data_IF_734764120659
#
_entry.id   IF_734764120659
#
_cell.length_a   1.000
_cell.length_b   1.000
_cell.length_c   1.000
_cell.angle_alpha   90.00
_cell.angle_beta   90.00
_cell.angle_gamma   90.00
#
_symmetry.space_group_name_H-M   'P 1'
#
loop_
_entity.id
_entity.type
_entity.pdbx_description
1 polymer ?
#
# COMPACT_ATOMS: atom_id res chain seq x y z
N UNK A 1 14.03 15.47 -19.52
CA UNK A 1 13.92 15.19 -18.28
C UNK A 1 12.50 15.41 -17.24
N UNK A 2 11.81 14.29 -16.98
CA UNK A 2 9.97 14.47 -16.89
C UNK A 2 10.75 15.05 -14.87
N UNK A 3 9.63 15.30 -14.46
CA UNK A 3 9.26 15.61 -13.13
C UNK A 3 9.71 14.71 -12.26
N UNK A 4 8.87 13.63 -12.15
CA UNK A 4 9.19 12.22 -11.82
C UNK A 4 11.29 12.08 -11.95
N UNK A 5 11.65 12.09 -12.97
CA UNK A 5 13.08 11.91 -13.23
C UNK A 5 14.01 12.98 -11.88
N UNK A 6 13.08 14.42 -12.09
CA UNK A 6 14.03 15.25 -10.64
C UNK A 6 13.01 15.39 -9.47
N UNK A 7 12.62 14.39 -9.13
CA UNK A 7 11.99 13.79 -7.79
C UNK A 7 10.49 14.88 -6.98
N UNK A 8 9.94 15.25 -8.44
CA UNK A 8 8.69 16.35 -8.11
C UNK A 8 7.67 16.07 -8.15
N UNK A 9 6.83 14.74 -7.52
CA UNK A 9 6.13 13.93 -7.53
C UNK A 9 4.81 14.90 -7.59
N UNK A 10 4.82 15.84 -6.48
CA UNK A 10 3.54 16.72 -6.24
C UNK A 10 3.00 16.89 -7.58
N UNK A 11 3.80 18.05 -8.20
CA UNK A 11 3.51 18.21 -10.19
C UNK A 11 3.21 17.20 -10.90
N UNK A 12 4.52 16.43 -10.95
CA UNK A 12 4.19 15.02 -11.54
C UNK A 12 3.01 14.33 -11.88
N UNK A 13 2.51 13.84 -10.43
CA UNK A 13 1.30 12.91 -10.56
C UNK A 13 0.06 14.21 -10.68
N UNK A 14 -0.20 15.33 -10.65
CA UNK A 14 -1.08 16.56 -11.32
C UNK A 14 -1.05 16.88 -12.18
N UNK A 15 0.24 16.22 -13.21
CA UNK A 15 0.30 16.72 -14.72
C UNK A 15 -0.02 15.68 -15.28
N UNK A 16 0.58 14.41 -14.49
CA UNK A 16 -0.23 12.97 -15.57
C UNK A 16 -1.42 12.77 -15.19
N UNK A 17 -1.75 13.08 -14.34
CA UNK A 17 -3.25 12.92 -13.79
C UNK A 17 -4.39 13.83 -14.93
N UNK A 18 -3.65 14.96 -15.30
CA UNK A 18 -4.12 15.70 -16.04
C UNK A 18 -4.06 15.15 -18.27
N UNK A 19 -3.21 14.15 -18.02
CA UNK A 19 -3.04 13.87 -19.10
C UNK A 19 -3.80 12.87 -19.42
N UNK A 20 -3.69 12.04 -18.28
CA UNK A 20 -4.96 10.40 -18.49
C UNK A 20 -6.26 11.46 -19.10
N UNK A 21 -6.78 12.63 -18.31
CA UNK A 21 -8.03 12.74 -18.53
C UNK A 21 -8.02 13.86 -19.63
N UNK A 22 -7.02 14.22 -20.40
CA UNK A 22 -6.99 14.85 -21.68
C UNK A 22 -6.33 13.81 -22.63
N UNK A 23 -6.46 12.59 -22.23
CA UNK A 23 -6.07 11.46 -23.37
C UNK A 23 -5.32 11.87 -23.97
N UNK A 24 -4.32 12.63 -23.35
CA UNK A 24 -2.99 12.52 -23.79
C UNK A 24 -2.26 11.42 -24.14
N UNK A 25 -1.40 11.04 -24.98
CA UNK A 25 -0.63 9.85 -25.34
C UNK A 25 0.75 10.04 -24.71
N UNK A 26 1.38 8.63 -24.16
CA UNK A 26 2.35 9.20 -23.45
C UNK A 26 3.67 9.22 -24.61
N UNK A 27 5.04 9.53 -24.53
CA UNK A 27 5.54 9.65 -25.85
C UNK A 27 6.11 8.16 -25.92
N UNK A 28 6.35 8.36 -27.25
CA UNK A 28 7.01 6.61 -28.08
C UNK A 28 8.29 6.36 -27.76
N UNK A 29 8.63 6.47 -26.98
CA UNK A 29 10.14 6.27 -26.01
C UNK A 29 9.63 5.57 -24.91
N UNK A 30 8.81 6.11 -24.08
CA UNK A 30 7.91 5.13 -23.17
C UNK A 30 7.20 4.18 -23.23
N UNK A 31 7.39 2.10 -23.10
CA UNK A 31 6.25 2.16 -23.79
C UNK A 31 5.04 1.88 -23.13
N UNK A 32 5.10 2.14 -21.70
CA UNK A 32 4.38 2.01 -20.43
C UNK A 32 2.87 3.08 -20.94
N UNK A 33 2.02 2.84 -20.53
CA UNK A 33 0.50 3.70 -20.53
C UNK A 33 0.73 4.60 -18.92
N UNK A 34 -0.22 5.95 -19.13
CA UNK A 34 0.37 6.68 -18.01
C UNK A 34 -0.20 6.08 -16.82
N UNK A 35 -0.72 5.33 -16.49
CA UNK A 35 -1.65 4.62 -15.53
C UNK A 35 -0.47 3.65 -14.88
N UNK A 36 0.29 2.58 -15.72
CA UNK A 36 1.06 1.59 -15.39
C UNK A 36 2.50 2.39 -15.07
N UNK A 37 2.69 3.93 -15.69
CA UNK A 37 4.30 4.42 -15.14
C UNK A 37 4.03 4.56 -13.83
N UNK A 38 2.76 5.92 -13.90
CA UNK A 38 2.53 6.52 -12.42
C UNK A 38 2.51 5.36 -11.33
N UNK A 39 1.48 4.23 -11.57
CA UNK A 39 1.78 3.29 -10.86
C UNK A 39 3.10 2.54 -10.08
N UNK A 40 3.61 2.09 -10.96
CA UNK A 40 5.22 1.80 -10.96
C UNK A 40 6.26 2.92 -10.49
N UNK A 41 6.31 3.76 -10.56
CA UNK A 41 7.19 4.89 -10.07
C UNK A 41 6.76 5.49 -8.85
N UNK A 42 5.53 5.57 -8.20
CA UNK A 42 5.15 5.90 -7.10
C UNK A 42 4.68 4.73 -6.00
N UNK A 43 5.30 3.36 -6.87
CA UNK A 43 5.39 2.18 -5.71
C UNK A 43 6.75 2.13 -5.42
N UNK A 44 8.08 2.07 -6.40
CA UNK A 44 9.31 2.18 -6.04
C UNK A 44 9.23 3.31 -4.77
N UNK A 45 8.99 4.94 -5.25
CA UNK A 45 8.88 5.49 -4.49
C UNK A 45 8.43 5.43 -3.06
N UNK A 46 7.61 4.94 -3.10
CA UNK A 46 6.88 4.50 -1.71
C UNK A 46 7.08 3.26 -1.06
N UNK A 47 8.01 2.41 -1.36
CA UNK A 47 8.90 1.24 -0.76
C UNK A 47 10.26 1.66 -0.26
N UNK A 48 11.09 2.83 -0.93
CA UNK A 48 12.31 3.67 -0.22
C UNK A 48 11.71 4.20 0.26
N UNK A 49 10.71 4.99 0.49
CA UNK A 49 10.51 5.99 1.83
C UNK A 49 9.93 4.81 3.69
N UNK A 50 9.15 4.15 2.85
CA UNK A 50 9.08 3.14 4.01
C UNK A 50 10.11 2.22 4.48
N UNK A 51 11.26 1.80 3.67
CA UNK A 51 12.25 1.15 4.31
C UNK A 51 12.83 2.34 5.17
N UNK A 52 13.04 3.41 4.86
CA UNK A 52 13.26 4.52 5.61
C UNK A 52 12.68 5.08 6.59
N UNK A 53 11.57 4.54 7.09
CA UNK A 53 10.77 4.84 8.37
C UNK A 53 9.79 6.46 8.09
N UNK A 54 10.11 6.84 6.50
CA UNK A 54 9.65 7.97 6.19
C UNK A 54 8.00 7.72 5.66
N UNK A 55 7.34 8.63 5.80
CA UNK A 55 5.52 8.65 5.36
C UNK A 55 5.78 8.37 3.72
N UNK A 56 5.20 7.32 3.55
CA UNK A 56 4.51 7.58 2.19
C UNK A 56 3.45 8.43 1.75
N UNK A 57 2.82 9.12 2.44
CA UNK A 57 1.65 9.86 2.30
C UNK A 57 2.22 10.68 1.75
N UNK A 58 1.37 12.00 0.90
CA UNK A 58 0.22 12.02 0.29
C UNK A 58 0.27 10.74 -0.62
N UNK A 59 1.18 10.52 -2.03
CA UNK A 59 1.55 10.15 -2.70
C UNK A 59 0.98 8.84 -3.10
N UNK A 60 1.26 7.79 -2.37
CA UNK A 60 0.89 6.61 -2.22
C UNK A 60 -0.37 6.28 -2.26
N UNK A 61 -1.14 7.21 -1.25
CA UNK A 61 -2.99 7.01 -0.78
C UNK A 61 -3.58 7.75 -2.31
N UNK A 62 -3.33 8.63 -2.90
CA UNK A 62 -3.59 9.11 -4.01
C UNK A 62 -3.64 8.22 -5.33
N UNK A 63 -2.65 7.60 -5.42
CA UNK A 63 -2.15 7.19 -6.70
C UNK A 63 -2.82 5.20 -6.36
N UNK A 64 -3.10 4.88 -4.94
CA UNK A 64 -3.69 3.70 -4.60
C UNK A 64 -5.38 3.46 -5.23
N UNK A 65 -5.74 4.53 -4.65
CA UNK A 65 -7.39 4.69 -4.92
C UNK A 65 -7.33 5.19 -6.72
N UNK A 66 -6.75 5.88 -7.12
CA UNK A 66 -6.55 5.28 -8.64
C UNK A 66 -6.60 4.02 -9.36
N UNK A 67 -5.23 3.06 -8.63
CA UNK A 67 -5.32 1.73 -9.01
C UNK A 67 -6.65 0.85 -8.57
N UNK A 68 -6.91 0.94 -7.49
CA UNK A 68 -8.16 0.10 -7.09
C UNK A 68 -9.52 0.31 -7.48
N UNK A 69 -9.69 1.90 -8.03
CA UNK A 69 -11.11 2.53 -8.23
C UNK A 69 -11.14 2.83 -9.94
N UNK A 70 -9.97 3.12 -10.42
CA UNK A 70 -10.60 3.91 -11.76
C UNK A 70 -9.39 2.93 -12.54
N UNK A 71 -8.68 2.79 -12.37
CA UNK A 71 -7.35 2.35 -13.68
C UNK A 71 -7.39 0.61 -13.54
N UNK A 72 -7.83 0.49 -14.64
CA UNK A 72 -7.52 -1.03 -15.56
C UNK A 72 -6.27 -1.72 -15.68
N UNK A 73 -5.05 -2.21 -14.22
CA UNK A 73 -4.23 -2.42 -14.63
C UNK A 73 -4.28 -3.55 -14.04
N UNK A 74 -2.86 -4.65 -14.92
CA UNK A 74 -2.77 -6.07 -14.05
C UNK A 74 -2.80 -6.40 -12.75
N UNK A 75 -3.77 -7.36 -12.70
CA UNK A 75 -3.52 -7.72 -11.45
C UNK A 75 -2.17 -8.10 -10.71
N UNK A 76 -1.49 -8.29 -10.81
CA UNK A 76 0.00 -8.77 -9.67
C UNK A 76 0.30 -7.05 -9.28
N UNK A 77 -0.22 -6.06 -10.26
CA UNK A 77 0.06 -4.53 -9.77
C UNK A 77 -0.78 -4.18 -8.68
N UNK A 78 -1.90 -4.33 -9.38
CA UNK A 78 -3.32 -3.79 -7.71
C UNK A 78 -2.82 -4.87 -6.65
N UNK A 79 -2.45 -6.19 -6.92
CA UNK A 79 -2.33 -7.16 -5.68
C UNK A 79 -1.12 -6.36 -4.49
N UNK A 80 0.39 -6.01 -5.55
CA UNK A 80 1.28 -5.31 -5.30
C UNK A 80 0.99 -4.15 -4.33
N UNK A 81 0.03 -3.20 -4.78
CA UNK A 81 -0.44 -1.99 -3.98
C UNK A 81 -1.79 -2.62 -2.51
N UNK A 82 -2.45 -3.37 -2.87
CA UNK A 82 -3.38 -3.86 -1.70
C UNK A 82 -1.73 -4.26 -0.31
N UNK A 83 -1.22 -5.29 -0.80
CA UNK A 83 -0.09 -5.90 0.01
C UNK A 83 0.42 -4.84 0.44
N UNK A 84 1.32 -3.99 -0.10
CA UNK A 84 2.13 -2.55 0.48
C UNK A 84 1.06 -1.58 1.13
N UNK A 85 0.00 -1.81 1.20
CA UNK A 85 -0.83 -0.66 2.04
C UNK A 85 -1.41 -1.63 2.98
N UNK A 86 -1.39 -2.59 3.25
CA UNK A 86 -1.84 -3.66 3.97
C UNK A 86 -0.65 -3.63 5.42
N UNK A 87 0.81 -3.83 4.58
CA UNK A 87 2.06 -4.05 5.35
C UNK A 87 1.97 -2.65 5.93
N UNK A 88 1.99 -1.07 5.14
CA UNK A 88 2.21 -0.17 5.84
C UNK A 88 1.76 0.08 7.22
N UNK A 89 0.41 -0.36 7.21
CA UNK A 89 -0.68 0.09 8.40
C UNK A 89 0.34 -0.90 9.37
N UNK A 90 1.03 -2.23 9.57
CA UNK A 90 1.79 -2.81 10.17
C UNK A 90 3.36 -2.41 10.80
N UNK A 91 3.85 -1.11 10.12
CA UNK A 91 4.86 -0.77 10.10
C UNK A 91 5.14 -0.19 11.49
N UNK A 92 6.51 -0.25 12.11
CA UNK A 92 7.03 0.61 13.05
C UNK A 92 8.21 1.44 12.59
N UNK A 93 8.64 2.85 13.20
CA UNK A 93 9.18 3.65 13.06
C UNK A 93 10.11 3.06 12.41
N UNK A 94 10.95 1.80 12.88
CA UNK A 94 12.08 1.48 12.55
C UNK A 94 12.11 1.16 10.59
N UNK A 95 10.85 0.76 10.41
CA UNK A 95 10.61 -0.03 9.58
C UNK A 95 9.98 -1.63 8.81
N UNK A 96 10.35 -1.76 10.48
CA UNK A 96 9.70 -3.18 10.45
C UNK A 96 8.68 -3.76 10.30
N UNK A 97 7.92 -4.57 9.79
CA UNK A 97 6.70 -4.80 9.91
C UNK A 97 6.28 -5.53 11.26
N UNK A 98 5.74 -5.63 12.40
CA UNK A 98 5.61 -5.79 13.31
C UNK A 98 4.00 -5.88 14.11
N UNK A 99 3.39 -7.16 13.26
CA UNK A 99 1.78 -7.19 14.09
C UNK A 99 1.70 -7.10 15.54
N UNK A 100 2.43 -7.60 16.22
CA UNK A 100 2.42 -7.95 17.74
C UNK A 100 2.94 -6.83 18.43
N UNK A 101 3.00 -5.75 17.87
CA UNK A 101 3.60 -4.77 18.85
C UNK A 101 1.66 -3.75 18.97
N UNK A 102 0.93 -4.19 18.07
CA UNK A 102 -0.38 -2.61 17.44
C UNK A 102 -1.20 -3.59 18.61
N UNK A 103 -1.95 -2.79 19.42
CA UNK A 103 -3.02 -3.20 20.17
C UNK A 103 -4.50 -2.73 19.86
N UNK A 104 -4.10 -1.77 18.65
CA UNK A 104 -5.27 -1.56 17.74
C UNK A 104 -6.13 -2.53 16.89
N UNK A 105 -6.97 -2.83 17.06
CA UNK A 105 -8.39 -4.04 16.62
C UNK A 105 -8.49 -3.50 15.51
N UNK A 106 -8.86 -2.61 15.23
CA UNK A 106 -9.17 -2.02 14.01
C UNK A 106 -8.91 -1.64 13.16
N UNK A 107 -7.34 -1.21 13.32
CA UNK A 107 -5.68 -1.08 12.55
C UNK A 107 -5.70 -2.33 11.88
N UNK A 108 -5.44 -3.53 12.51
CA UNK A 108 -4.77 -4.87 12.30
C UNK A 108 -6.11 -5.52 11.45
N UNK A 109 -7.43 -5.54 12.25
CA UNK A 109 -9.14 -5.95 10.82
C UNK A 109 -8.37 -5.54 9.62
N UNK A 110 -8.36 -4.12 9.15
CA UNK A 110 -7.64 -3.17 7.97
C UNK A 110 -6.48 -3.35 7.56
N UNK A 111 -5.60 -3.83 7.86
CA UNK A 111 -4.16 -4.79 7.28
C UNK A 111 -4.98 -5.84 7.03
N UNK A 112 -5.14 -6.71 7.62
CA UNK A 112 -5.45 -8.37 7.05
C UNK A 112 -6.80 -7.95 5.76
N UNK A 113 -7.76 -7.16 6.15
CA UNK A 113 -8.64 -6.73 4.89
C UNK A 113 -7.94 -6.52 3.56
N UNK A 114 -7.07 -5.67 3.74
CA UNK A 114 -6.00 -5.41 2.27
C UNK A 114 -4.95 -6.16 2.02
N UNK A 115 -4.41 -7.14 3.10
CA UNK A 115 -3.82 -8.33 2.80
C UNK A 115 -4.91 -9.08 1.92
N UNK A 116 -5.88 -9.75 2.52
CA UNK A 116 -6.45 -10.59 2.12
C UNK A 116 -6.87 -10.02 -0.03
N UNK A 117 -7.50 -8.97 0.24
CA UNK A 117 -7.77 -8.40 -1.42
C UNK A 117 -5.86 -8.92 -2.39
N UNK A 118 -5.32 -8.43 -1.85
CA UNK A 118 -3.94 -8.94 -2.74
C UNK A 118 -3.88 -10.32 -2.78
N UNK A 119 -4.14 -11.21 -1.46
CA UNK A 119 -4.15 -12.50 -1.81
C UNK A 119 -5.58 -13.20 -3.28
N UNK A 120 -6.47 -12.34 -2.74
CA UNK A 120 -7.16 -12.87 -3.99
C UNK A 120 -6.86 -12.62 -5.60
N UNK A 121 -6.28 -11.10 -5.47
CA UNK A 121 -5.61 -10.52 -6.81
C UNK A 121 -4.44 -11.75 -7.73
N UNK A 122 -3.61 -12.31 -6.84
CA UNK A 122 -2.69 -12.72 -7.22
C UNK A 122 -1.95 -13.69 -6.28
N UNK A 123 -1.86 -15.18 -7.07
CA UNK A 123 -1.71 -16.33 -6.19
C UNK A 123 0.18 -16.41 -5.35
N UNK A 124 0.84 -15.39 -5.96
CA UNK A 124 2.08 -15.19 -5.71
C UNK A 124 2.49 -13.63 -4.43
N UNK A 125 1.04 -12.99 -3.92
CA UNK A 125 1.15 -12.02 -3.13
C UNK A 125 1.56 -12.47 -2.13
N UNK A 126 2.35 -13.83 -1.43
CA UNK A 126 2.64 -13.67 -0.74
C UNK A 126 2.63 -13.12 0.86
N UNK A 127 1.11 -13.22 1.11
CA UNK A 127 1.10 -12.27 2.27
C UNK A 127 0.68 -13.99 3.64
N UNK A 128 0.52 -14.66 3.57
CA UNK A 128 0.06 -15.69 4.37
C UNK A 128 0.41 -15.77 5.90
N UNK A 129 1.88 -15.85 5.86
CA UNK A 129 2.80 -15.57 6.87
C UNK A 129 2.14 -14.37 7.77
N UNK A 130 2.00 -12.96 6.99
CA UNK A 130 1.83 -11.84 8.15
C UNK A 130 0.26 -12.24 8.25
N UNK A 131 -0.54 -12.45 7.43
CA UNK A 131 -2.42 -12.08 8.00
C UNK A 131 -1.94 -13.63 9.25
N UNK A 132 -1.31 -14.53 9.41
CA UNK A 132 -1.19 -15.77 10.47
C UNK A 132 -0.64 -14.95 11.93
N UNK A 133 -0.01 -13.94 11.39
CA UNK A 133 0.54 -13.12 12.62
C UNK A 133 -0.46 -11.99 13.17
N UNK A 134 -1.52 -11.62 12.20
CA UNK A 134 -2.56 -10.49 12.76
C UNK A 134 -3.61 -11.53 13.86
N UNK A 135 -3.95 -12.55 13.05
CA UNK A 135 -4.82 -13.43 13.60
C UNK A 135 -4.29 -13.76 15.04
N UNK A 136 -3.05 -14.41 14.80
CA UNK A 136 -2.81 -14.69 16.17
C UNK A 136 -2.78 -13.49 17.37
N UNK A 137 -2.28 -12.22 16.95
CA UNK A 137 -2.48 -11.13 17.81
C UNK A 137 -3.92 -10.63 17.66
N UNK A 138 -4.84 -10.63 16.94
CA UNK A 138 -6.17 -10.31 17.61
C UNK A 138 -6.80 -11.19 18.88
N UNK A 139 -6.03 -12.31 18.41
CA UNK A 139 -7.07 -13.53 19.41
C UNK A 139 -6.00 -13.13 20.83
N UNK A 140 -4.91 -12.97 20.40
CA UNK A 140 -4.00 -12.62 22.09
C UNK A 140 -4.99 -11.43 22.78
N UNK A 141 -5.16 -10.28 22.42
CA UNK A 141 -6.26 -9.10 22.25
C UNK A 141 -7.87 -9.79 22.81
N UNK A 142 -8.41 -10.65 22.04
CA UNK A 142 -9.51 -10.74 22.74
C UNK A 142 -9.60 -11.50 24.38
N UNK A 143 -8.19 -12.18 24.08
CA UNK A 143 -8.31 -13.31 25.20
C UNK A 143 -7.53 -11.99 26.83
N UNK A 144 -6.85 -10.92 26.27
CA UNK A 144 -6.39 -9.97 27.46
C UNK A 144 -7.79 -9.10 27.85
N UNK A 145 -9.02 -8.91 26.77
CA UNK A 145 -9.78 -8.31 27.19
C UNK A 145 -11.00 -9.14 27.74
N UNK A 146 -11.28 -10.03 27.41
CA UNK A 146 -11.97 -11.30 28.43
C UNK A 146 -11.99 -11.59 29.53
N UNK A 147 -9.85 -11.22 29.93
CA UNK A 147 -9.62 -11.65 31.84
C UNK A 147 -9.62 -10.69 32.39
N UNK A 148 -9.40 -9.30 31.63
CA UNK A 148 -9.04 -7.70 32.09
C UNK A 148 -10.61 -7.09 32.83
N UNK A 149 -11.78 -6.84 32.75
CA UNK A 149 -12.74 -6.81 33.45
C UNK A 149 -12.33 -7.09 35.32
N UNK A 150 -11.27 -7.31 36.10
CA UNK A 150 -10.88 -7.33 37.14
C UNK A 150 -10.47 -6.58 37.37
N UNK A 151 -10.06 -5.31 38.36
CA UNK A 151 -8.83 -4.82 38.75
C UNK A 151 -8.00 -5.34 39.58
N UNK A 152 -6.72 -5.13 40.05
CA UNK A 152 -6.26 -5.10 41.41
C UNK A 152 -5.43 -3.77 41.46
#
# INVERSE_FOLDING_TARGET
MWLFDVGNLDRGIEYAFKAIALGQPMPQTIRRKWPGFIADTIFDWAEAQAENGSSIEPYFGTVFKRVINDWKLPEPVTAKYYKFAGLALLRAANGDITPSHIGDVDRLNEADRLLEKAASLHRHAQVKTVRNKIAMRLRALEAYGSQGGLPE
#
